data_IF_175004414324
#
_entry.id   IF_175004414324
#
_cell.length_a   1.000
_cell.length_b   1.000
_cell.length_c   1.000
_cell.angle_alpha   90.00
_cell.angle_beta   90.00
_cell.angle_gamma   90.00
#
_symmetry.space_group_name_H-M   'P 1'
#
loop_
_entity.id
_entity.type
_entity.pdbx_description
1 polymer ?
#
# COMPACT_ATOMS: atom_id res chain seq x y z
N UNK A 1 -11.74 4.18 4.20
CA UNK A 1 -11.19 3.25 5.29
C UNK A 1 -9.90 4.14 4.88
N UNK A 2 -9.10 4.81 4.11
CA UNK A 2 -7.79 5.64 4.33
C UNK A 2 -8.43 7.29 5.29
N UNK A 3 -9.37 7.32 5.40
CA UNK A 3 -9.65 8.36 6.41
C UNK A 3 -9.31 8.13 7.88
N UNK A 4 -9.50 6.73 7.54
CA UNK A 4 -9.63 6.40 9.66
C UNK A 4 -8.13 6.36 9.63
N UNK A 5 -7.65 5.68 8.71
CA UNK A 5 -5.85 5.51 9.16
C UNK A 5 -4.96 7.23 9.38
N UNK A 6 -5.48 7.78 8.56
CA UNK A 6 -5.13 9.18 8.62
C UNK A 6 -5.28 9.62 9.93
N UNK A 7 -6.49 9.62 10.24
CA UNK A 7 -6.93 10.09 11.48
C UNK A 7 -6.02 9.16 13.00
N UNK A 8 -6.22 8.20 12.47
CA UNK A 8 -5.09 7.54 13.77
C UNK A 8 -3.41 8.11 13.70
N UNK A 9 -3.13 7.92 12.38
CA UNK A 9 -1.58 8.67 12.30
C UNK A 9 -1.76 10.16 13.00
N UNK A 10 -2.59 11.26 12.76
CA UNK A 10 -2.61 11.99 13.34
C UNK A 10 -3.11 11.64 15.10
N UNK A 11 -3.38 11.10 15.64
CA UNK A 11 -3.46 11.24 16.97
C UNK A 11 -2.33 10.20 17.48
N UNK A 12 -1.58 10.22 16.87
CA UNK A 12 -0.10 9.52 17.55
C UNK A 12 -0.16 7.26 17.65
N UNK A 13 -1.03 7.43 16.68
CA UNK A 13 -1.41 5.86 16.56
C UNK A 13 -0.50 5.35 15.09
N UNK A 14 0.73 4.99 16.24
CA UNK A 14 1.55 3.50 15.03
C UNK A 14 1.19 2.73 14.66
N UNK A 15 1.06 3.06 13.43
CA UNK A 15 0.69 1.67 12.42
C UNK A 15 1.97 0.98 11.73
N UNK A 16 1.62 -0.54 12.17
CA UNK A 16 2.69 -1.18 12.36
C UNK A 16 2.65 -1.59 10.33
N UNK A 17 3.43 -2.45 10.06
CA UNK A 17 3.37 -2.80 8.19
C UNK A 17 2.91 -4.29 8.88
N UNK A 18 2.52 -4.74 7.46
CA UNK A 18 1.77 -5.62 7.56
C UNK A 18 2.90 -6.57 7.97
N UNK A 19 2.75 -8.01 8.37
CA UNK A 19 3.25 -9.06 8.37
C UNK A 19 3.25 -10.35 8.45
N UNK A 20 3.76 -11.47 7.71
CA UNK A 20 3.33 -12.89 7.93
C UNK A 20 3.67 -13.59 9.42
N UNK A 21 4.23 -12.91 10.10
CA UNK A 21 4.78 -13.53 11.29
C UNK A 21 4.02 -12.70 12.57
N UNK A 22 2.97 -11.35 12.26
CA UNK A 22 2.74 -10.77 13.36
C UNK A 22 0.77 -10.25 13.12
N UNK A 23 0.61 -10.43 11.68
CA UNK A 23 -0.53 -9.73 11.28
C UNK A 23 -1.08 -10.80 11.57
N UNK A 24 -2.66 -10.74 12.05
CA UNK A 24 -3.63 -11.51 11.84
C UNK A 24 -4.68 -11.02 10.89
N UNK A 25 -5.99 -12.03 10.60
CA UNK A 25 -6.36 -12.16 9.68
C UNK A 25 -7.53 -10.84 9.95
N UNK A 26 -7.57 -10.49 11.00
CA UNK A 26 -8.59 -9.52 11.78
C UNK A 26 -7.35 -8.42 12.30
N UNK A 27 -7.93 -7.21 11.84
CA UNK A 27 -6.74 -6.07 12.84
C UNK A 27 -6.33 -6.73 14.35
N UNK A 28 -5.02 -5.99 14.67
CA UNK A 28 -4.24 -5.93 16.18
C UNK A 28 -4.22 -4.62 16.54
N UNK A 29 -4.38 -4.60 17.74
CA UNK A 29 -3.79 -3.17 18.34
C UNK A 29 -3.46 -3.31 19.52
N UNK A 30 -3.15 -2.26 20.47
CA UNK A 30 -3.74 -1.60 21.50
C UNK A 30 -3.61 -0.24 21.25
N UNK A 31 -4.17 1.16 22.29
CA UNK A 31 -4.55 2.54 22.28
C UNK A 31 -3.42 2.84 21.74
N UNK A 32 -1.77 2.77 21.33
CA UNK A 32 -0.79 3.36 20.98
C UNK A 32 -0.24 3.07 19.50
N UNK A 33 -0.35 2.00 19.07
CA UNK A 33 -0.63 1.03 17.70
C UNK A 33 -1.35 -0.02 17.03
N UNK A 34 -1.19 0.06 16.11
CA UNK A 34 -2.39 -0.45 15.28
C UNK A 34 -1.43 -1.38 14.31
N UNK A 35 -1.72 -2.81 14.02
CA UNK A 35 -1.24 -3.46 12.70
C UNK A 35 -2.30 -4.06 11.81
N UNK A 36 -1.99 -3.56 10.69
CA UNK A 36 -3.07 -4.20 9.40
C UNK A 36 -3.46 -5.97 9.96
N UNK A 37 -5.16 -6.35 9.49
CA UNK A 37 -4.90 -7.50 9.31
C UNK A 37 -5.43 -7.98 7.68
N UNK A 38 -4.55 -9.55 7.12
CA UNK A 38 -5.07 -9.73 5.95
C UNK A 38 -5.95 -9.51 5.31
N UNK A 39 -7.18 -9.55 5.98
CA UNK A 39 -8.65 -9.71 5.41
C UNK A 39 -8.84 -8.42 4.29
N UNK A 40 -8.27 -7.64 4.41
CA UNK A 40 -8.24 -6.43 3.24
C UNK A 40 -7.71 -6.51 2.03
N UNK A 41 -6.71 -7.39 2.06
CA UNK A 41 -5.84 -7.98 0.52
C UNK A 41 -6.68 -8.41 -0.29
N UNK A 42 -6.87 -7.81 -1.06
CA UNK A 42 -8.08 -8.24 -2.33
C UNK A 42 -7.77 -9.28 -2.43
N UNK A 43 -8.77 -9.91 -3.11
CA UNK A 43 -7.86 -11.40 -3.85
C UNK A 43 -7.41 -12.63 -3.15
N UNK A 44 -7.97 -12.28 -1.58
CA UNK A 44 -7.17 -13.66 -1.28
C UNK A 44 -8.59 -14.41 -0.68
N UNK A 45 -8.55 -15.65 -0.54
CA UNK A 45 -9.61 -16.28 -0.08
C UNK A 45 -9.24 -16.79 1.30
N UNK A 46 -10.61 -16.50 2.03
CA UNK A 46 -10.50 -16.44 3.61
C UNK A 46 -9.95 -17.86 3.88
N UNK A 47 -10.23 -19.19 3.25
CA UNK A 47 -9.32 -20.60 3.36
C UNK A 47 -7.74 -20.59 3.24
N UNK A 48 -7.60 -19.58 2.16
CA UNK A 48 -5.34 -19.51 2.38
C UNK A 48 -5.36 -18.62 3.57
N UNK A 49 -5.99 -17.57 4.28
CA UNK A 49 -5.33 -16.72 5.46
C UNK A 49 -5.88 -17.65 6.57
N UNK A 50 -6.71 -18.33 6.61
CA UNK A 50 -6.75 -19.52 7.89
C UNK A 50 -5.91 -20.68 7.72
N UNK A 51 -5.46 -21.29 6.87
CA UNK A 51 -4.56 -22.03 6.54
C UNK A 51 -2.92 -21.59 7.12
N UNK A 52 -2.68 -20.04 6.81
CA UNK A 52 -1.23 -19.24 6.96
C UNK A 52 -1.53 -19.26 8.52
N UNK A 53 -2.29 -19.10 8.95
CA UNK A 53 -2.52 -18.69 10.19
C UNK A 53 -2.51 -20.03 11.47
N UNK A 54 -3.36 -21.27 10.27
CA UNK A 54 -3.05 -22.25 11.26
C UNK A 54 -1.82 -23.05 11.17
N UNK A 55 -1.04 -22.95 10.15
CA UNK A 55 0.28 -23.07 10.10
C UNK A 55 1.12 -22.84 10.92
N UNK A 56 1.65 -21.31 10.72
CA UNK A 56 1.87 -20.53 12.11
C UNK A 56 1.64 -20.79 13.10
N UNK A 57 0.39 -20.87 13.56
CA UNK A 57 -0.14 -21.41 15.38
C UNK A 57 0.70 -22.71 15.45
N UNK A 58 0.57 -23.92 14.46
CA UNK A 58 1.05 -25.13 14.91
C UNK A 58 3.04 -25.54 15.01
N UNK A 59 3.44 -24.46 14.00
CA UNK A 59 4.86 -24.64 13.89
C UNK A 59 5.44 -23.68 14.17
N UNK A 60 5.22 -22.40 14.68
CA UNK A 60 5.72 -21.01 15.17
C UNK A 60 5.50 -20.21 13.98
N UNK A 61 6.70 -19.38 14.15
CA UNK A 61 6.78 -18.70 13.03
C UNK A 61 7.25 -18.81 11.64
N UNK A 62 7.42 -18.07 10.68
CA UNK A 62 7.77 -18.98 9.65
C UNK A 62 9.14 -18.20 9.38
N UNK A 63 10.17 -19.06 9.08
CA UNK A 63 11.66 -19.08 9.07
C UNK A 63 12.00 -18.08 7.43
N UNK A 64 11.64 -17.99 6.40
CA UNK A 64 11.71 -17.44 5.15
C UNK A 64 10.25 -17.66 4.12
N UNK A 65 10.21 -17.03 3.02
CA UNK A 65 9.45 -17.42 1.78
C UNK A 65 8.94 -19.14 1.37
N UNK A 66 10.23 -19.83 1.32
CA UNK A 66 10.28 -21.01 1.01
C UNK A 66 9.75 -21.72 2.05
N UNK A 67 10.10 -21.60 3.78
CA UNK A 67 9.11 -22.23 4.92
C UNK A 67 7.68 -22.04 4.69
N UNK A 68 7.29 -20.62 4.33
CA UNK A 68 6.00 -20.48 4.26
C UNK A 68 5.23 -21.31 3.12
N UNK A 69 5.98 -21.32 1.88
CA UNK A 69 5.56 -22.02 0.52
C UNK A 69 4.78 -23.67 1.37
N UNK A 70 6.33 -24.30 1.46
CA UNK A 70 5.85 -25.50 1.98
C UNK A 70 4.82 -25.85 3.27
N UNK A 71 4.92 -24.80 4.05
CA UNK A 71 3.81 -24.78 5.53
C UNK A 71 2.60 -24.51 4.98
N UNK A 72 1.94 -23.52 4.02
CA UNK A 72 0.83 -22.93 3.78
C UNK A 72 0.23 -24.22 2.96
N UNK A 73 -0.89 -24.45 2.97
CA UNK A 73 -1.71 -25.79 1.87
C UNK A 73 -2.18 -24.58 1.41
N UNK A 74 -2.77 -25.00 -0.10
CA UNK A 74 -4.09 -24.57 -0.84
C UNK A 74 -3.66 -22.47 -0.81
N UNK A 75 -2.42 -22.61 -0.49
CA UNK A 75 -2.46 -20.70 -1.49
C UNK A 75 -1.85 -21.00 -2.46
N UNK A 76 -2.61 -19.84 -3.81
CA UNK A 76 -2.21 -19.69 -4.95
C UNK A 76 -1.18 -18.94 -4.56
N UNK A 77 -0.35 -18.99 -6.14
CA UNK A 77 0.98 -17.84 -6.40
C UNK A 77 0.68 -16.78 -5.91
N UNK A 78 -0.62 -16.39 -7.32
CA UNK A 78 -1.26 -14.55 -6.92
C UNK A 78 -1.44 -14.36 -5.62
N UNK A 79 -2.21 -14.92 -4.89
CA UNK A 79 -1.85 -14.81 -3.69
C UNK A 79 -1.01 -14.24 -2.77
N UNK A 80 0.08 -15.31 -2.66
CA UNK A 80 1.23 -14.77 -1.86
C UNK A 80 2.51 -13.56 -2.81
N UNK A 81 1.89 -13.66 -3.73
CA UNK A 81 2.72 -12.34 -4.68
C UNK A 81 1.82 -11.10 -4.36
N UNK A 82 0.50 -11.10 -4.14
CA UNK A 82 -0.42 -9.59 -3.04
C UNK A 82 0.35 -9.50 -1.78
N UNK A 83 0.35 -10.51 -0.86
CA UNK A 83 0.71 -10.47 0.23
C UNK A 83 2.40 -10.23 0.39
N UNK A 84 3.28 -10.52 -0.76
CA UNK A 84 4.83 -9.46 -0.66
C UNK A 84 4.13 -8.10 -1.25
N UNK A 85 3.45 -8.20 -2.52
CA UNK A 85 3.34 -6.64 -2.55
C UNK A 85 2.34 -5.68 -1.68
N UNK A 86 2.43 -6.00 -0.48
CA UNK A 86 1.64 -5.37 0.58
C UNK A 86 2.51 -5.50 1.76
N UNK A 87 4.01 -5.89 1.65
CA UNK A 87 4.79 -5.87 2.59
C UNK A 87 4.87 -7.30 3.39
N UNK A 88 4.00 -8.06 3.46
CA UNK A 88 4.05 -8.81 3.96
C UNK A 88 5.05 -9.80 4.93
N UNK A 89 6.54 -10.15 3.71
CA UNK A 89 7.03 -10.45 3.80
C UNK A 89 8.61 -9.75 3.89
N UNK A 90 8.47 -8.52 4.45
CA UNK A 90 9.59 -7.92 4.43
C UNK A 90 10.12 -7.96 5.83
N UNK A 91 9.59 -8.53 6.45
CA UNK A 91 10.51 -8.86 8.07
C UNK A 91 11.35 -10.06 7.22
N UNK A 92 11.37 -10.96 6.26
CA UNK A 92 12.72 -11.81 5.82
C UNK A 92 13.73 -11.50 5.25
N UNK A 93 14.24 -10.16 5.08
CA UNK A 93 14.97 -9.10 4.66
C UNK A 93 15.42 -9.34 3.30
N UNK A 94 14.40 -9.86 2.37
CA UNK A 94 14.24 -9.56 1.15
C UNK A 94 13.36 -8.10 0.58
N UNK A 95 13.99 -7.78 -0.63
CA UNK A 95 13.22 -6.94 -0.98
C UNK A 95 12.03 -7.38 -1.57
N UNK A 96 11.08 -6.41 -1.78
CA UNK A 96 10.10 -7.21 -2.43
C UNK A 96 10.14 -7.72 -4.18
N UNK A 97 11.09 -6.89 -4.85
CA UNK A 97 10.94 -7.52 -6.25
C UNK A 97 12.01 -9.06 -6.08
N UNK A 98 13.05 -9.16 -5.32
CA UNK A 98 13.62 -10.28 -4.60
C UNK A 98 12.24 -11.54 -4.24
N UNK A 99 11.95 -10.85 -3.41
CA UNK A 99 10.46 -12.18 -2.76
C UNK A 99 9.55 -12.23 -4.02
N UNK A 100 9.72 -11.33 -5.09
CA UNK A 100 8.91 -12.05 -5.74
C UNK A 100 9.31 -13.22 -7.02
N UNK A 101 10.67 -12.57 -7.29
CA UNK A 101 11.83 -13.51 -8.02
C UNK A 101 11.80 -15.16 -7.10
N UNK A 102 12.02 -15.25 -5.98
CA UNK A 102 12.19 -16.02 -5.34
C UNK A 102 10.81 -16.73 -5.44
N UNK A 103 9.97 -16.12 -5.49
CA UNK A 103 8.26 -16.83 -5.33
C UNK A 103 8.29 -17.69 -6.68
N UNK A 104 8.62 -17.03 -8.12
CA UNK A 104 8.94 -17.27 -9.00
C UNK A 104 9.56 -18.63 -9.01
N UNK A 105 11.25 -18.50 -9.32
CA UNK A 105 11.57 -19.53 -8.71
C UNK A 105 11.12 -20.88 -7.96
N UNK A 106 10.40 -20.75 -6.67
CA UNK A 106 10.13 -22.03 -6.14
C UNK A 106 8.66 -22.48 -7.21
N UNK A 107 8.11 -21.55 -7.54
CA UNK A 107 6.73 -22.54 -8.26
C UNK A 107 6.92 -23.00 -9.44
N UNK A 108 8.28 -22.12 -10.56
CA UNK A 108 8.62 -23.25 -11.31
C UNK A 108 9.41 -24.19 -11.47
N UNK A 109 9.98 -24.16 -9.67
CA UNK A 109 10.74 -25.74 -9.72
C UNK A 109 9.53 -26.91 -9.57
N UNK A 110 8.60 -26.49 -8.32
CA UNK A 110 7.57 -27.30 -8.34
C UNK A 110 7.03 -28.07 -9.74
N UNK A 111 7.03 -27.19 -10.71
CA UNK A 111 6.04 -27.20 -12.01
C UNK A 111 7.31 -28.49 -13.08
N UNK A 112 8.06 -28.25 -12.57
CA UNK A 112 9.65 -28.90 -13.93
C UNK A 112 9.42 -30.18 -12.75
N UNK A 113 8.93 -30.17 -11.95
CA UNK A 113 8.69 -31.99 -11.16
C UNK A 113 7.48 -32.71 -11.54
N UNK A 114 6.40 -31.74 -11.99
CA UNK A 114 5.34 -31.96 -12.52
C UNK A 114 4.88 -33.53 -13.69
N UNK A 115 5.92 -33.26 -14.42
CA UNK A 115 5.82 -34.06 -15.85
C UNK A 115 6.76 -35.44 -15.53
N UNK A 116 7.14 -35.91 -14.49
CA UNK A 116 7.46 -37.46 -14.46
C UNK A 116 7.35 -38.36 -13.22
N UNK A 117 7.20 -37.08 -11.65
CA UNK A 117 7.19 -37.65 -10.88
C UNK A 117 5.45 -37.89 -9.94
N UNK A 118 4.95 -38.60 -9.10
CA UNK A 118 3.69 -38.71 -9.22
C UNK A 118 2.94 -37.39 -8.68
N UNK A 119 1.69 -36.92 -8.77
CA UNK A 119 1.42 -35.45 -7.82
C UNK A 119 1.05 -35.74 -6.22
N UNK A 120 1.28 -36.65 -5.49
CA UNK A 120 0.85 -37.06 -4.31
C UNK A 120 2.57 -36.72 -3.19
N UNK A 121 3.85 -37.28 -3.80
CA UNK A 121 4.85 -37.29 -2.93
C UNK A 121 6.04 -36.53 -2.85
N UNK A 122 5.54 -36.01 -2.38
CA UNK A 122 6.00 -35.17 -0.91
C UNK A 122 6.21 -33.77 -1.85
N UNK A 123 6.27 -32.57 -1.54
CA UNK A 123 6.76 -31.02 -1.43
C UNK A 123 7.96 -31.19 -0.99
N UNK A 124 8.97 -31.86 -1.70
CA UNK A 124 10.44 -31.82 -0.79
C UNK A 124 11.25 -31.44 -1.15
N UNK A 125 11.53 -30.36 0.25
CA UNK A 125 12.74 -29.72 0.52
C UNK A 125 13.66 -30.11 -1.06
N UNK A 126 13.70 -28.14 -1.31
CA UNK A 126 14.54 -28.19 -2.79
C UNK A 126 16.43 -28.88 -2.17
N UNK A 127 16.77 -29.47 -2.87
CA UNK A 127 17.88 -29.85 -2.43
C UNK A 127 19.11 -28.65 -2.29
N UNK A 128 19.40 -28.47 -1.21
CA UNK A 128 20.81 -27.32 -0.84
C UNK A 128 21.96 -26.90 -2.37
N UNK A 129 21.63 -27.68 -2.97
CA UNK A 129 22.33 -27.05 -4.51
C UNK A 129 21.63 -26.87 -5.22
N UNK A 130 20.21 -26.66 -5.37
CA UNK A 130 19.15 -25.80 -6.23
C UNK A 130 18.56 -24.29 -5.26
N UNK A 131 18.98 -24.34 -4.05
CA UNK A 131 18.50 -23.25 -3.09
C UNK A 131 18.40 -21.82 -4.09
N UNK A 132 17.23 -21.65 -4.45
CA UNK A 132 16.65 -20.43 -5.36
C UNK A 132 17.95 -19.06 -5.01
N UNK A 133 18.61 -19.02 -6.31
CA UNK A 133 19.76 -17.57 -6.26
C UNK A 133 18.92 -16.23 -6.63
N UNK A 134 18.39 -15.52 -5.65
CA UNK A 134 18.29 -14.41 -5.30
C UNK A 134 18.90 -13.13 -6.20
N UNK A 135 19.02 -12.78 -7.44
CA UNK A 135 19.81 -11.71 -7.83
C UNK A 135 19.72 -10.30 -6.88
N UNK A 136 20.73 -10.37 -6.23
CA UNK A 136 21.21 -9.40 -5.27
C UNK A 136 21.44 -7.41 -5.30
N UNK A 137 20.66 -7.85 -6.28
CA UNK A 137 20.65 -6.62 -7.17
C UNK A 137 19.77 -5.89 -8.10
N UNK A 138 18.55 -6.40 -7.15
CA UNK A 138 17.18 -5.71 -7.69
C UNK A 138 16.81 -4.88 -7.14
N UNK A 139 16.83 -3.89 -7.25
CA UNK A 139 16.22 -2.13 -6.83
C UNK A 139 14.83 -2.39 -6.32
N UNK A 140 15.39 -1.98 -5.55
CA UNK A 140 13.53 -2.29 -4.31
C UNK A 140 12.84 -1.21 -4.79
N UNK A 141 11.42 -1.28 -4.90
CA UNK A 141 10.63 0.01 -4.76
C UNK A 141 10.52 1.04 -4.23
N UNK A 142 10.72 2.00 -4.57
CA UNK A 142 10.25 2.92 -4.10
C UNK A 142 8.90 3.51 -3.65
N UNK A 143 9.04 4.63 -2.75
CA UNK A 143 8.39 4.66 -1.55
C UNK A 143 6.42 4.79 -1.85
N UNK A 144 7.00 6.05 -3.58
CA UNK A 144 5.71 5.54 -4.52
C UNK A 144 4.80 4.59 -4.88
N UNK A 145 5.77 3.60 -5.71
CA UNK A 145 5.52 1.71 -6.18
C UNK A 145 4.73 1.64 -4.89
N UNK A 146 5.53 1.46 -4.08
CA UNK A 146 4.65 0.92 -2.77
C UNK A 146 3.77 1.39 -2.63
N UNK A 147 3.54 2.56 -2.00
CA UNK A 147 2.00 3.21 -1.60
C UNK A 147 0.90 2.70 -3.07
N UNK A 148 1.17 3.08 -4.23
CA UNK A 148 0.60 2.45 -5.28
C UNK A 148 -0.17 0.76 -5.31
N UNK A 149 0.83 0.14 -4.73
CA UNK A 149 0.60 -1.49 -4.94
C UNK A 149 -0.14 -1.21 -3.39
N UNK A 150 -0.06 -1.02 -2.60
CA UNK A 150 -1.09 -1.17 -0.87
C UNK A 150 -2.41 -0.14 -1.51
N UNK A 151 -2.36 0.97 -2.05
CA UNK A 151 -3.89 1.48 -2.77
C UNK A 151 -4.45 0.48 -3.63
N UNK A 152 -3.59 -0.16 -4.83
CA UNK A 152 -4.20 -1.36 -5.43
C UNK A 152 -4.84 -2.43 -4.89
N UNK A 153 -4.40 -2.77 -3.92
CA UNK A 153 -4.38 -3.96 -2.79
C UNK A 153 -5.29 -3.93 -1.52
N UNK A 154 -5.14 -3.05 -0.98
CA UNK A 154 -6.05 -2.71 0.66
C UNK A 154 -6.86 -1.22 -0.21
N UNK A 155 -6.96 -0.41 -0.42
CA UNK A 155 -7.48 0.83 -0.68
C UNK A 155 -7.21 1.72 0.00
N UNK A 156 -5.72 1.44 0.87
CA UNK A 156 -5.33 2.86 1.75
C UNK A 156 -3.71 2.59 1.50
N UNK A 157 -3.39 3.23 1.86
CA UNK A 157 -1.51 3.60 1.97
C UNK A 157 -0.74 3.09 3.30
N UNK A 158 0.12 1.80 3.57
CA UNK A 158 0.25 1.72 5.00
C UNK A 158 1.88 1.97 5.25
N UNK A 159 2.72 2.43 3.78
CA UNK A 159 3.89 2.70 3.94
C UNK A 159 4.29 4.03 3.93
N UNK A 160 3.13 5.03 3.42
CA UNK A 160 3.07 6.55 3.26
C UNK A 160 1.61 6.93 3.82
N UNK A 161 1.56 8.19 3.48
CA UNK A 161 0.64 8.80 3.37
C UNK A 161 0.28 10.18 1.64
N UNK A 162 -0.93 10.33 1.64
CA UNK A 162 -1.50 11.13 0.46
C UNK A 162 -0.38 12.84 0.42
N UNK A 163 0.13 13.21 1.58
CA UNK A 163 0.68 14.15 1.09
C UNK A 163 2.04 13.76 1.09
N UNK A 164 2.50 12.90 1.42
CA UNK A 164 3.98 12.70 1.30
C UNK A 164 4.30 11.89 -0.36
N UNK A 165 3.13 11.07 -1.02
CA UNK A 165 2.81 11.09 -2.31
C UNK A 165 3.34 12.29 -3.27
N UNK A 166 1.90 13.17 -2.44
CA UNK A 166 2.03 14.53 -3.13
C UNK A 166 3.44 15.42 -3.71
N UNK A 167 4.30 15.18 -1.98
CA UNK A 167 5.00 15.90 -1.97
C UNK A 167 6.28 15.71 -3.15
N UNK A 168 6.10 14.12 -3.62
CA UNK A 168 7.39 13.35 -4.35
C UNK A 168 6.76 14.00 -5.54
N UNK A 169 5.87 14.92 -6.39
CA UNK A 169 5.44 15.09 -7.15
C UNK A 169 6.42 16.48 -7.71
N UNK A 170 6.33 16.56 -9.02
CA UNK A 170 7.35 17.70 -9.39
C UNK A 170 6.34 19.56 -9.35
N UNK A 171 5.37 18.93 -9.39
CA UNK A 171 4.52 20.40 -9.12
C UNK A 171 4.18 20.97 -7.27
N UNK A 172 5.02 19.99 -6.47
CA UNK A 172 5.22 20.59 -5.26
C UNK A 172 6.14 21.61 -5.32
N UNK A 173 6.76 21.09 -5.64
CA UNK A 173 8.23 22.58 -5.89
C UNK A 173 7.94 24.16 -5.96
N UNK A 174 8.67 24.55 -5.42
CA UNK A 174 8.14 26.19 -4.81
C UNK A 174 6.68 26.28 -4.19
N UNK A 175 6.34 25.47 -4.31
CA UNK A 175 4.43 25.60 -3.55
C UNK A 175 4.58 26.45 -2.42
N UNK A 176 3.63 27.65 -1.46
CA UNK A 176 3.88 28.15 -0.52
C UNK A 176 3.15 27.47 0.85
N UNK A 177 3.37 27.08 1.71
CA UNK A 177 2.39 26.28 2.75
C UNK A 177 1.68 27.02 2.94
N UNK A 178 0.79 26.33 3.47
CA UNK A 178 -0.84 27.04 3.62
C UNK A 178 -0.91 27.95 4.73
N UNK A 179 0.06 27.27 5.72
CA UNK A 179 0.28 28.71 7.15
C UNK A 179 0.08 29.97 6.81
N UNK A 180 1.57 29.79 5.94
CA UNK A 180 1.88 31.10 5.37
C UNK A 180 1.48 31.82 4.09
N UNK A 181 0.12 31.76 3.82
CA UNK A 181 -0.01 32.44 2.50
C UNK A 181 -0.48 33.61 2.84
N UNK A 182 -0.85 33.61 4.02
CA UNK A 182 -1.37 35.23 4.73
C UNK A 182 -0.39 36.61 4.76
N UNK A 183 0.87 36.02 4.71
CA UNK A 183 2.27 37.08 4.51
C UNK A 183 2.00 37.16 3.02
N UNK A 184 1.72 36.76 1.65
CA UNK A 184 1.71 36.89 0.73
C UNK A 184 0.53 37.51 -0.01
N UNK A 185 -0.45 38.80 1.36
CA UNK A 185 -1.36 39.66 0.41
C UNK A 185 -1.05 40.88 -0.44
N UNK A 186 -1.97 39.65 -1.49
CA UNK A 186 -2.01 41.10 -2.80
C UNK A 186 -1.14 40.57 -3.80
N UNK A 187 -0.42 39.48 -3.45
CA UNK A 187 0.32 38.73 -4.31
C UNK A 187 -0.51 37.34 -4.89
N UNK A 188 0.60 37.35 -5.96
CA UNK A 188 0.22 35.77 -6.61
C UNK A 188 1.16 34.70 -5.87
N UNK A 189 0.58 33.95 -5.09
CA UNK A 189 1.26 32.45 -4.62
C UNK A 189 0.94 31.19 -5.31
N UNK A 190 1.89 30.37 -5.31
CA UNK A 190 1.61 28.53 -6.13
C UNK A 190 1.16 27.80 -4.64
N UNK A 191 0.45 27.14 -4.72
CA UNK A 191 -0.54 26.25 -4.07
C UNK A 191 -0.63 24.72 -4.66
N UNK A 192 0.03 23.60 -3.30
CA UNK A 192 -0.03 22.67 -3.87
C UNK A 192 -0.43 21.67 -2.66
N UNK A 193 -1.77 20.75 -3.07
CA UNK A 193 -1.98 19.93 -1.98
C UNK A 193 -2.84 18.44 -2.33
N UNK A 194 -3.41 18.09 -1.28
CA UNK A 194 -4.79 17.02 -1.45
C UNK A 194 -6.12 18.16 -1.61
N UNK A 195 -6.44 17.69 -2.91
CA UNK A 195 -8.08 18.35 -2.63
C UNK A 195 -9.07 17.63 -1.27
N UNK A 196 -9.21 18.25 -0.97
CA UNK A 196 -10.55 17.96 0.14
C UNK A 196 -12.10 18.09 -0.41
N UNK A 197 -12.24 19.26 -0.71
CA UNK A 197 -13.52 19.54 -1.59
C UNK A 197 -13.35 20.53 -2.64
N UNK A 198 -14.55 20.58 -3.60
CA UNK A 198 -14.26 21.53 -4.46
C UNK A 198 -16.23 21.43 -4.54
N UNK A 199 -16.38 22.91 -4.87
CA UNK A 199 -18.09 23.43 -4.85
C UNK A 199 -17.73 24.43 -6.74
N UNK A 200 -18.73 23.89 -7.55
CA UNK A 200 -19.21 25.18 -8.74
C UNK A 200 -20.36 25.91 -8.52
N UNK A 201 -20.24 27.12 -8.60
CA UNK A 201 -20.95 28.21 -8.27
C UNK A 201 -21.40 28.95 -9.68
N UNK A 202 -22.28 28.67 -10.28
CA UNK A 202 -22.58 29.34 -11.41
C UNK A 202 -22.94 30.74 -11.04
N UNK A 203 -22.02 31.99 -11.21
CA UNK A 203 -22.48 32.93 -11.24
C UNK A 203 -23.76 33.50 -12.17
N UNK A 204 -24.75 34.15 -11.81
CA UNK A 204 -25.91 35.16 -12.81
C UNK A 204 -25.48 36.21 -12.45
N UNK A 205 -24.99 36.52 -13.96
CA UNK A 205 -25.05 38.21 -13.75
C UNK A 205 -25.94 38.93 -13.58
N UNK A 206 -26.44 39.08 -12.66
CA UNK A 206 -27.67 40.34 -12.64
C UNK A 206 -27.11 41.93 -12.83
N UNK A 207 -28.37 41.88 -13.91
CA UNK A 207 -28.09 43.37 -14.57
C UNK A 207 -27.13 43.61 -15.89
N UNK A 208 -27.60 42.87 -17.01
CA UNK A 208 -28.48 43.19 -17.99
C UNK A 208 -28.14 42.04 -18.79
N UNK A 209 -29.31 41.59 -19.66
CA UNK A 209 -30.04 40.55 -20.03
C UNK A 209 -29.82 40.00 -21.72
N UNK A 210 -28.38 40.40 -21.79
CA UNK A 210 -27.97 40.00 -23.37
C UNK A 210 -26.04 39.98 -23.18
N UNK A 211 -25.66 39.01 -22.26
CA UNK A 211 -24.30 38.34 -22.85
C UNK A 211 -24.20 37.06 -22.17
N UNK A 212 -24.21 35.94 -22.80
CA UNK A 212 -23.82 34.70 -23.00
C UNK A 212 -24.29 33.44 -21.32
N UNK A 213 -23.88 32.24 -21.34
CA UNK A 213 -23.61 31.46 -20.11
C UNK A 213 -23.11 32.18 -19.33
N UNK A 214 -23.74 31.90 -17.78
CA UNK A 214 -23.10 32.60 -16.76
C UNK A 214 -22.00 32.34 -16.52
N UNK A 215 -20.61 32.72 -15.83
CA UNK A 215 -19.13 32.36 -15.04
C UNK A 215 -19.65 31.58 -14.26
N UNK A 216 -18.70 30.48 -14.52
CA UNK A 216 -18.92 29.87 -13.16
C UNK A 216 -17.30 29.84 -12.57
N UNK A 217 -17.70 29.89 -11.00
CA UNK A 217 -16.61 30.69 -10.19
C UNK A 217 -16.48 28.89 -9.23
N UNK A 218 -15.16 28.22 -8.92
CA UNK A 218 -14.94 26.77 -8.39
C UNK A 218 -14.38 27.76 -7.51
N UNK A 219 -14.84 27.18 -6.32
CA UNK A 219 -14.07 26.78 -4.31
C UNK A 219 -13.63 25.44 -4.60
N UNK A 220 -12.45 25.67 -4.03
CA UNK A 220 -11.56 24.11 -4.13
C UNK A 220 -11.07 24.53 -2.84
N UNK A 221 -11.26 23.71 -1.87
CA UNK A 221 -10.14 23.58 -0.84
C UNK A 221 -9.02 22.25 -0.49
N UNK A 222 -7.72 22.65 -0.58
CA UNK A 222 -6.45 22.35 -0.62
C UNK A 222 -5.94 21.58 0.59
N UNK A 223 -5.54 21.11 1.18
CA UNK A 223 -4.56 20.32 2.48
C UNK A 223 -3.25 20.18 1.83
N UNK A 224 -2.49 20.59 2.71
CA UNK A 224 -0.95 20.47 2.72
C UNK A 224 -0.71 20.09 4.12
N UNK A 225 0.41 19.63 4.71
CA UNK A 225 1.25 19.44 6.12
C UNK A 225 0.86 20.38 7.07
N UNK A 226 0.62 21.65 6.48
CA UNK A 226 0.44 22.68 7.95
C UNK A 226 -0.84 22.75 7.70
N UNK A 227 -1.56 23.48 6.75
CA UNK A 227 -3.49 23.47 7.05
C UNK A 227 -4.22 23.33 5.70
N UNK A 228 -5.12 23.76 5.95
CA UNK A 228 -5.89 23.89 4.75
C UNK A 228 -6.61 24.82 4.51
N UNK A 229 -6.61 25.36 2.94
CA UNK A 229 -6.31 26.71 2.63
C UNK A 229 -7.92 26.95 1.34
N UNK A 230 -8.73 27.53 1.22
CA UNK A 230 -9.50 27.66 0.11
C UNK A 230 -8.97 28.90 -0.61
N UNK A 231 -9.60 27.98 -2.25
CA UNK A 231 -9.22 28.54 -3.45
C UNK A 231 -10.26 28.92 -4.01
N UNK A 232 -10.25 30.43 -4.78
CA UNK A 232 -11.30 30.67 -5.61
C UNK A 232 -11.05 31.01 -7.13
#
# INVERSE_FOLDING_TARGET
RDVYLNEARRWGVRILPMDVNESGIKYRGSGSWMRPGFMHVRNIRGQSLEAMVEARRREGPFRDLVDFTERVEGMHKGEIERLILVGGFDGFGLSQPESMFLLDDVFDAARGWGEGAGLFDGVGVLPAAAAPRVPQLLTDYNLAQRCLNELALLGYMLSGDILEILELHPASKGATPAREISRFSGQRVKVFGRQVTERMHRVQRTLNASAGAGEAMMFLTLEDRSESVDVI
#
